data_IF_656496342357
#
_entry.id   IF_656496342357
#
_cell.length_a   1.000
_cell.length_b   1.000
_cell.length_c   1.000
_cell.angle_alpha   90.00
_cell.angle_beta   90.00
_cell.angle_gamma   90.00
#
_symmetry.space_group_name_H-M   'P 1'
#
loop_
_entity.id
_entity.type
_entity.pdbx_description
1 polymer ?
#
# COMPACT_ATOMS: atom_id res chain seq x y z
N UNK A 1 -8.64 -8.16 4.56
CA UNK A 1 -9.23 -7.12 4.66
C UNK A 1 -10.69 -7.43 5.57
N UNK A 2 -10.98 -8.55 5.33
CA UNK A 2 -12.55 -8.94 6.25
C UNK A 2 -12.62 -8.99 7.73
N UNK A 3 -11.29 -9.77 7.85
CA UNK A 3 -10.62 -9.80 9.42
C UNK A 3 -10.49 -8.58 10.52
N UNK A 4 -9.83 -7.93 9.12
CA UNK A 4 -9.54 -6.50 9.80
C UNK A 4 -10.53 -5.53 10.28
N UNK A 5 -11.64 -5.66 9.28
CA UNK A 5 -12.65 -5.38 9.62
C UNK A 5 -13.61 -5.36 10.55
N UNK A 6 -13.61 -6.75 10.68
CA UNK A 6 -14.16 -7.79 11.96
C UNK A 6 -13.73 -6.84 13.54
N UNK A 7 -12.15 -7.14 13.44
CA UNK A 7 -11.04 -6.75 14.51
C UNK A 7 -11.68 -5.36 15.11
N UNK A 8 -11.91 -4.45 14.13
CA UNK A 8 -11.72 -3.17 14.01
C UNK A 8 -13.40 -2.94 15.19
N UNK A 9 -14.32 -4.00 15.41
CA UNK A 9 -15.23 -3.57 16.46
C UNK A 9 -15.02 -4.16 17.64
N UNK A 10 -13.69 -4.89 17.80
CA UNK A 10 -12.99 -4.97 19.53
C UNK A 10 -11.53 -4.45 19.24
N UNK A 11 -10.92 -4.01 18.44
CA UNK A 11 -9.74 -3.54 18.80
C UNK A 11 -9.53 -1.90 18.10
N UNK A 12 -8.53 -1.30 19.21
CA UNK A 12 -8.04 -0.04 17.78
C UNK A 12 -7.65 -0.23 16.70
N UNK A 13 -7.42 0.64 15.62
CA UNK A 13 -6.43 0.67 14.80
C UNK A 13 -5.34 0.32 14.71
N UNK A 14 -4.63 0.90 15.90
CA UNK A 14 -2.97 0.73 16.41
C UNK A 14 -3.36 -0.35 16.98
N UNK A 15 -3.86 -0.83 17.82
CA UNK A 15 -3.74 -2.47 18.36
C UNK A 15 -3.75 -3.55 16.96
N UNK A 16 -4.32 -3.36 16.02
CA UNK A 16 -4.57 -4.15 14.46
C UNK A 16 -3.51 -3.99 13.90
N UNK A 17 -2.89 -2.93 13.73
CA UNK A 17 -1.78 -2.82 12.85
C UNK A 17 -0.25 -3.15 14.00
N UNK A 18 -0.21 -3.15 14.92
CA UNK A 18 0.43 -3.42 16.02
C UNK A 18 0.73 -5.37 15.69
N UNK A 19 -0.09 -6.38 15.59
CA UNK A 19 -0.94 -7.28 15.06
C UNK A 19 -0.26 -8.00 13.91
N UNK A 20 -0.89 -7.34 13.02
CA UNK A 20 -0.52 -7.13 12.03
C UNK A 20 1.28 -6.92 11.43
N UNK A 21 2.21 -5.95 11.83
CA UNK A 21 3.22 -5.52 11.61
C UNK A 21 3.72 -6.77 12.35
N UNK A 22 3.71 -7.05 13.87
CA UNK A 22 4.59 -8.27 14.49
C UNK A 22 4.32 -9.34 13.92
N UNK A 23 3.22 -10.13 13.48
CA UNK A 23 3.13 -11.23 12.50
C UNK A 23 3.81 -11.25 11.44
N UNK A 24 3.70 -10.30 10.64
CA UNK A 24 4.37 -10.24 8.86
C UNK A 24 6.12 -10.00 9.52
N UNK A 25 6.34 -9.27 9.92
CA UNK A 25 7.76 -9.35 11.09
C UNK A 25 8.26 -10.93 11.10
N UNK A 26 7.56 -11.55 12.10
CA UNK A 26 8.81 -12.60 12.40
C UNK A 26 8.27 -13.77 11.20
N UNK A 27 7.33 -13.58 10.31
CA UNK A 27 6.73 -14.43 9.33
C UNK A 27 7.65 -14.02 7.95
N UNK A 28 8.41 -12.84 7.89
CA UNK A 28 9.14 -12.78 6.71
C UNK A 28 10.80 -12.66 6.96
N UNK A 29 10.82 -12.33 8.33
CA UNK A 29 12.61 -12.60 9.09
C UNK A 29 12.63 -13.93 9.49
N UNK A 30 11.64 -15.24 9.32
CA UNK A 30 11.99 -16.52 9.54
C UNK A 30 12.38 -16.74 7.88
N UNK A 31 11.70 -16.23 6.88
CA UNK A 31 11.30 -16.78 5.47
C UNK A 31 13.18 -15.94 4.78
N UNK A 32 13.57 -14.58 5.22
CA UNK A 32 14.59 -14.49 4.96
C UNK A 32 15.83 -14.91 5.63
N UNK A 33 15.71 -15.54 6.92
CA UNK A 33 16.87 -16.72 7.49
C UNK A 33 16.71 -17.74 6.71
N UNK A 34 15.59 -18.48 6.64
CA UNK A 34 15.40 -19.34 5.61
C UNK A 34 16.32 -19.53 4.06
N UNK A 35 16.30 -18.32 3.84
CA UNK A 35 16.31 -18.35 2.49
C UNK A 35 18.38 -17.87 2.64
N UNK A 36 18.54 -17.51 3.50
CA UNK A 36 19.86 -16.98 3.51
C UNK A 36 20.18 -15.80 3.61
N UNK A 37 19.20 -15.11 3.53
CA UNK A 37 19.26 -13.97 2.45
C UNK A 37 19.87 -12.52 3.63
N UNK A 38 20.50 -11.72 3.34
CA UNK A 38 21.51 -10.66 4.39
C UNK A 38 20.54 -9.51 4.81
N UNK A 39 20.13 -9.84 6.00
CA UNK A 39 19.49 -8.98 6.40
C UNK A 39 20.14 -7.71 7.42
N UNK A 40 21.69 -7.90 6.70
CA UNK A 40 22.28 -6.87 7.02
C UNK A 40 22.77 -5.61 5.76
N UNK A 41 22.09 -5.77 4.88
CA UNK A 41 22.30 -4.66 3.44
C UNK A 41 22.48 -3.53 3.78
N UNK A 42 23.03 -2.57 3.73
CA UNK A 42 23.41 -1.61 4.03
C UNK A 42 22.72 -0.56 2.88
N UNK A 43 22.47 -1.01 2.02
CA UNK A 43 21.64 -0.47 0.35
C UNK A 43 19.78 -0.65 0.99
N UNK A 44 19.68 -1.17 2.02
CA UNK A 44 18.24 -1.12 2.51
C UNK A 44 17.65 0.12 2.90
N UNK A 45 18.65 1.09 3.63
CA UNK A 45 18.53 2.01 3.94
C UNK A 45 18.55 3.48 2.84
N UNK A 46 18.91 3.25 1.66
CA UNK A 46 19.19 4.16 0.73
C UNK A 46 17.75 5.44 0.67
N UNK A 47 17.55 6.40 0.52
CA UNK A 47 16.94 6.92 0.42
C UNK A 47 15.30 7.05 -0.35
N UNK A 48 15.69 6.11 -1.38
CA UNK A 48 14.83 5.70 -2.33
C UNK A 48 14.12 4.63 -1.97
N UNK A 49 14.40 3.90 -0.77
CA UNK A 49 14.25 2.76 -0.20
C UNK A 49 13.32 3.29 1.54
N UNK A 50 13.61 4.19 1.97
CA UNK A 50 13.26 4.92 2.86
C UNK A 50 11.79 5.55 2.60
N UNK A 51 11.65 6.34 1.08
CA UNK A 51 10.54 6.42 0.69
C UNK A 51 9.56 5.10 0.51
N UNK A 52 9.31 4.04 0.28
CA UNK A 52 9.20 3.44 0.04
C UNK A 52 8.40 2.72 1.24
N UNK A 53 9.74 2.42 2.50
CA UNK A 53 8.96 2.14 3.43
C UNK A 53 7.92 3.19 4.91
N UNK A 54 8.09 4.84 4.47
CA UNK A 54 7.26 5.40 4.73
C UNK A 54 5.96 5.73 4.02
N UNK A 55 5.87 4.96 2.87
CA UNK A 55 4.77 4.98 1.75
C UNK A 55 3.71 3.83 2.31
N UNK A 56 4.47 3.06 2.72
CA UNK A 56 4.45 1.63 3.19
C UNK A 56 3.49 1.62 3.98
N UNK A 57 3.95 2.39 4.87
CA UNK A 57 3.50 2.45 6.32
C UNK A 57 2.12 4.04 6.36
N UNK A 58 2.07 4.96 6.17
CA UNK A 58 0.82 5.66 5.38
C UNK A 58 0.27 5.32 4.81
N UNK A 59 0.23 3.71 3.87
CA UNK A 59 -0.51 3.24 3.04
C UNK A 59 -1.23 2.79 4.23
N UNK A 60 -0.75 1.55 5.13
CA UNK A 60 -1.01 0.47 6.14
C UNK A 60 -1.99 1.44 6.83
N UNK A 61 -1.55 2.61 7.69
CA UNK A 61 -2.33 3.31 8.58
C UNK A 61 -4.02 3.67 8.04
N UNK A 62 -3.60 4.04 6.65
CA UNK A 62 -5.12 4.77 6.27
C UNK A 62 -5.70 3.78 5.72
N UNK A 63 -5.20 2.50 5.14
CA UNK A 63 -6.35 1.45 4.87
C UNK A 63 -6.69 0.95 5.97
N UNK A 64 -6.54 0.45 7.20
CA UNK A 64 -6.72 0.11 9.02
C UNK A 64 -7.59 1.38 8.91
N UNK A 65 -7.63 2.51 8.77
CA UNK A 65 -8.71 3.81 9.06
C UNK A 65 -9.54 3.39 8.34
N UNK A 66 -9.44 3.09 6.70
CA UNK A 66 -10.81 2.82 5.91
C UNK A 66 -11.31 1.78 6.10
N UNK A 67 -10.56 0.76 6.39
CA UNK A 67 -11.46 -0.79 6.91
C UNK A 67 -12.16 -0.06 7.89
N UNK A 68 -11.67 0.31 8.81
CA UNK A 68 -12.73 0.61 9.80
C UNK A 68 -13.79 1.55 9.86
N UNK A 69 -13.98 2.87 8.92
CA UNK A 69 -14.97 3.48 8.76
C UNK A 69 -15.48 3.46 7.84
N UNK A 70 -15.33 2.62 6.49
CA UNK A 70 -15.89 2.93 5.47
C UNK A 70 -16.55 0.95 4.84
N UNK A 71 -17.62 1.23 4.17
CA UNK A 71 -17.67 0.24 3.89
C UNK A 71 -16.89 -0.47 2.78
N UNK A 72 -16.90 -2.50 3.40
CA UNK A 72 -15.05 -2.92 2.04
C UNK A 72 -15.47 -2.84 1.02
N UNK A 73 -16.98 -2.77 0.36
CA UNK A 73 -17.01 -2.43 -0.81
C UNK A 73 -16.16 -1.72 -1.49
N UNK A 74 -16.56 -0.41 -0.68
CA UNK A 74 -15.57 1.00 -0.88
C UNK A 74 -14.35 0.58 -1.37
N UNK A 75 -13.91 0.53 -0.25
CA UNK A 75 -12.13 0.26 0.08
C UNK A 75 -11.78 -0.68 -0.79
N UNK A 76 -12.50 -1.99 -1.24
CA UNK A 76 -12.08 -2.70 -2.19
C UNK A 76 -12.21 -2.45 -3.64
N UNK A 77 -13.18 -1.23 -3.91
CA UNK A 77 -13.39 -0.51 -5.40
C UNK A 77 -12.06 0.37 -5.72
N UNK A 78 -12.00 0.97 -4.48
CA UNK A 78 -10.72 2.06 -4.08
C UNK A 78 -8.88 1.85 -4.76
N UNK A 79 -9.03 0.57 -3.39
CA UNK A 79 -7.64 -0.20 -4.03
C UNK A 79 -7.64 -0.81 -5.12
N UNK A 80 -8.59 -1.34 -5.94
CA UNK A 80 -8.34 -1.66 -7.35
C UNK A 80 -7.90 -0.62 -8.42
N UNK A 81 -8.31 0.56 -7.82
CA UNK A 81 -7.03 1.44 -9.25
C UNK A 81 -5.92 1.47 -8.91
N UNK A 82 -5.13 0.99 -8.08
CA UNK A 82 -3.81 0.91 -7.58
C UNK A 82 -2.96 0.70 -8.77
N UNK A 83 -3.41 -0.52 -10.02
CA UNK A 83 -2.52 -0.96 -11.11
C UNK A 83 -2.23 0.40 -11.97
N UNK A 84 -3.89 1.05 -12.22
CA UNK A 84 -4.18 2.15 -12.58
C UNK A 84 -2.98 3.60 -12.02
N UNK A 85 -3.15 3.72 -11.12
CA UNK A 85 -2.29 4.70 -10.50
C UNK A 85 -0.65 4.44 -10.87
N UNK A 86 -0.16 3.50 -10.58
CA UNK A 86 1.29 2.66 -10.85
C UNK A 86 1.52 2.84 -12.10
N UNK A 87 0.18 2.98 -12.86
CA UNK A 87 0.75 3.26 -14.60
C UNK A 87 0.69 4.47 -14.99
N UNK A 88 0.54 5.38 -14.21
CA UNK A 88 0.31 6.60 -14.54
C UNK A 88 1.69 7.04 -14.01
N UNK A 89 1.82 6.70 -12.38
CA UNK A 89 3.01 6.83 -12.00
C UNK A 89 4.72 6.85 -12.70
N UNK A 90 4.28 5.37 -13.49
CA UNK A 90 5.16 5.06 -14.67
C UNK A 90 5.63 5.68 -15.70
N UNK A 91 4.64 6.20 -16.35
CA UNK A 91 4.42 7.29 -17.44
C UNK A 91 5.24 8.88 -17.11
N UNK A 92 4.59 9.38 -15.66
CA UNK A 92 5.44 10.44 -15.79
C UNK A 92 6.66 10.26 -15.11
N UNK A 93 6.99 9.36 -13.86
CA UNK A 93 8.24 9.04 -13.54
C UNK A 93 9.23 8.48 -13.71
N UNK A 94 8.86 7.60 -14.61
CA UNK A 94 9.91 6.93 -15.29
C UNK A 94 9.61 7.07 -16.40
N UNK A 95 9.12 7.74 -17.24
CA UNK A 95 9.09 8.34 -18.70
C UNK A 95 8.99 6.77 -19.81
N UNK A 96 8.04 6.27 -19.43
CA UNK A 96 7.43 4.92 -19.80
C UNK A 96 6.75 5.49 -21.25
N UNK A 97 7.16 4.52 -22.35
CA UNK A 97 5.93 5.20 -23.50
C UNK A 97 4.93 4.15 -22.94
N UNK A 98 3.77 4.70 -23.36
CA UNK A 98 1.95 4.15 -23.32
C UNK A 98 1.29 3.99 -24.25
N UNK A 99 1.09 2.95 -24.85
CA UNK A 99 0.06 3.12 -25.79
C UNK A 99 -1.47 3.65 -25.51
N UNK A 100 -1.53 4.31 -26.48
CA UNK A 100 -3.23 4.84 -26.52
C UNK A 100 -4.19 4.18 -26.10
N UNK A 101 -4.23 2.91 -26.35
CA UNK A 101 -5.11 1.69 -25.76
C UNK A 101 -5.25 1.58 -23.77
N UNK A 102 -4.05 1.37 -23.56
CA UNK A 102 -3.58 1.71 -21.93
C UNK A 102 -3.93 3.08 -21.55
N UNK A 103 -3.68 4.08 -22.03
CA UNK A 103 -4.51 5.27 -21.41
C UNK A 103 -6.13 4.84 -21.28
N UNK A 104 -6.86 4.59 -22.65
CA UNK A 104 -8.21 4.40 -22.29
C UNK A 104 -8.95 2.93 -21.60
N UNK A 105 -7.92 2.30 -21.17
CA UNK A 105 -8.57 1.32 -19.94
C UNK A 105 -7.87 1.99 -18.66
N UNK A 106 -7.04 2.79 -18.25
CA UNK A 106 -6.82 3.66 -16.93
C UNK A 106 -7.96 4.79 -16.71
N UNK A 107 -8.83 5.16 -18.12
CA UNK A 107 -9.48 6.20 -18.07
C UNK A 107 -10.63 5.53 -17.77
N UNK A 108 -11.34 4.49 -18.31
CA UNK A 108 -12.67 3.59 -18.06
C UNK A 108 -12.47 3.27 -16.53
N UNK A 109 -11.33 2.62 -16.28
CA UNK A 109 -11.11 2.00 -14.38
C UNK A 109 -10.81 3.20 -13.65
N UNK A 110 -10.73 4.66 -14.34
CA UNK A 110 -10.64 5.72 -13.18
C UNK A 110 -12.41 5.98 -12.75
N UNK A 111 -13.05 6.28 -14.39
CA UNK A 111 -14.43 6.19 -14.20
C UNK A 111 -15.18 5.40 -13.32
N UNK A 112 -14.69 4.03 -13.65
CA UNK A 112 -15.98 2.93 -12.65
C UNK A 112 -15.10 3.04 -11.37
N UNK A 113 -14.01 4.36 -10.75
CA UNK A 113 -13.94 4.06 -9.43
C UNK A 113 -14.50 5.35 -9.12
N UNK A 114 -14.59 6.65 -9.60
CA UNK A 114 -16.01 7.41 -9.24
C UNK A 114 -17.32 7.55 -9.47
N UNK A 115 -17.14 6.30 -10.01
CA UNK A 115 -18.77 5.73 -10.35
C UNK A 115 -19.48 5.21 -8.96
N UNK A 116 -18.38 4.26 -8.10
CA UNK A 116 -18.36 3.63 -7.33
C UNK A 116 -18.46 4.77 -5.72
N UNK A 117 -17.32 5.32 -5.80
CA UNK A 117 -17.59 6.92 -4.40
C UNK A 117 -18.33 7.80 -4.76
N UNK A 118 -19.09 8.30 -5.71
CA UNK A 118 -20.04 8.77 -6.09
C UNK A 118 -19.48 10.16 -5.18
N UNK A 119 -18.90 10.72 -5.77
CA UNK A 119 -18.49 12.31 -4.63
C UNK A 119 -19.66 13.06 -4.56
N UNK A 120 -20.53 13.25 -5.15
CA UNK A 120 -21.71 14.23 -5.76
C UNK A 120 -22.71 13.79 -4.92
N UNK A 121 -22.97 12.52 -4.14
CA UNK A 121 -23.95 12.25 -3.13
C UNK A 121 -23.47 13.08 -2.15
N UNK A 122 -24.55 14.24 -1.32
CA UNK A 122 -24.72 14.80 -0.13
C UNK A 122 -24.58 14.18 0.95
N UNK A 123 -24.85 12.65 0.81
CA UNK A 123 -24.37 11.72 2.12
C UNK A 123 -22.91 10.87 1.72
N UNK A 124 -22.01 11.74 1.11
CA UNK A 124 -20.70 11.44 1.05
C UNK A 124 -19.84 11.01 2.28
N UNK A 125 -19.40 10.01 2.80
CA UNK A 125 -18.70 9.68 4.11
C UNK A 125 -17.31 10.48 3.64
N UNK A 126 -17.08 11.53 4.59
CA UNK A 126 -15.18 12.16 4.79
C UNK A 126 -14.53 11.06 4.68
N UNK A 127 -14.98 9.83 5.20
CA UNK A 127 -13.92 9.02 5.36
C UNK A 127 -13.48 7.98 4.50
N UNK A 128 -13.88 8.16 3.48
CA UNK A 128 -13.53 7.57 1.69
C UNK A 128 -12.32 8.13 1.65
N UNK A 129 -11.90 9.45 2.28
CA UNK A 129 -10.37 9.89 2.12
C UNK A 129 -9.19 9.11 2.36
N UNK A 130 -9.32 8.15 3.55
CA UNK A 130 -8.70 7.14 4.32
C UNK A 130 -8.03 6.08 2.88
N UNK A 131 -9.00 5.68 2.33
CA UNK A 131 -8.66 4.25 1.15
C UNK A 131 -8.29 5.19 -0.13
N UNK A 132 -8.82 6.05 -0.30
CA UNK A 132 -8.05 7.31 -1.09
C UNK A 132 -5.92 7.38 -1.08
N UNK A 133 -6.30 8.33 -0.17
CA UNK A 133 -4.55 8.30 0.51
C UNK A 133 -3.65 6.98 0.78
N UNK A 134 -4.38 6.17 0.94
CA UNK A 134 -3.81 4.13 1.18
C UNK A 134 -3.55 3.85 -0.84
N UNK A 135 -4.28 4.52 -1.09
CA UNK A 135 -4.69 3.81 -2.75
C UNK A 135 -3.05 4.89 -3.58
N UNK A 136 -2.98 5.99 -2.86
CA UNK A 136 -1.95 6.73 -3.63
C UNK A 136 -0.84 6.29 -2.62
N UNK A 137 -0.63 6.22 -1.46
CA UNK A 137 1.05 5.71 -0.83
C UNK A 137 1.22 4.39 -1.13
N UNK A 138 0.75 3.27 -1.35
CA UNK A 138 0.36 1.63 -1.62
C UNK A 138 1.11 2.37 -3.16
N UNK A 139 0.40 3.15 -4.08
CA UNK A 139 1.09 3.39 -5.80
C UNK A 139 2.53 3.81 -5.88
N UNK A 140 3.07 4.93 -5.00
CA UNK A 140 4.02 5.24 -4.48
C UNK A 140 4.96 4.36 -4.32
N UNK A 141 4.99 3.58 -3.43
CA UNK A 141 5.24 2.13 -2.84
C UNK A 141 5.68 1.54 -3.70
N UNK A 142 4.69 0.91 -4.76
CA UNK A 142 4.75 -0.10 -6.28
C UNK A 142 5.87 0.82 -7.36
N UNK A 143 5.55 2.14 -7.30
CA UNK A 143 6.59 2.80 -8.11
C UNK A 143 7.73 2.63 -8.08
N UNK A 144 8.23 2.61 -6.24
CA UNK A 144 9.73 3.29 -5.95
C UNK A 144 10.29 1.77 -5.94
N UNK A 145 9.02 0.78 -5.55
CA UNK A 145 9.62 -0.98 -5.77
C UNK A 145 10.50 -1.30 -6.85
N UNK A 146 9.86 -0.55 -7.97
CA UNK A 146 10.48 -0.80 -9.79
C UNK A 146 11.93 -0.19 -9.49
N UNK A 147 12.09 0.78 -8.80
CA UNK A 147 13.19 1.38 -8.96
C UNK A 147 14.40 0.82 -8.11
N UNK A 148 14.02 -0.53 -7.25
CA UNK A 148 14.69 -1.01 -5.87
C UNK A 148 15.71 -1.93 -6.86
N UNK A 149 17.06 -1.94 -6.97
CA UNK A 149 18.17 -3.25 -7.44
C UNK A 149 17.38 -4.36 -7.56
N UNK A 150 17.54 -5.07 -8.11
CA UNK A 150 17.02 -6.28 -8.35
C UNK A 150 17.87 -7.71 -7.63
N UNK A 151 19.22 -7.03 -6.61
CA UNK A 151 19.97 -7.26 -5.68
C UNK A 151 19.67 -7.87 -4.48
N UNK A 152 18.60 -7.21 -4.15
CA UNK A 152 18.04 -6.80 -2.70
C UNK A 152 16.94 -7.93 -2.61
N UNK A 153 16.96 -8.87 -2.25
CA UNK A 153 15.91 -9.77 -1.56
C UNK A 153 14.41 -9.52 -1.30
N UNK A 154 13.68 -9.73 -1.80
CA UNK A 154 12.22 -9.37 -1.54
C UNK A 154 11.87 -9.45 -0.09
N UNK A 155 12.18 -10.70 0.34
CA UNK A 155 12.07 -11.00 2.02
C UNK A 155 12.98 -9.99 2.92
N UNK A 156 14.09 -9.58 2.70
CA UNK A 156 14.95 -8.76 3.55
C UNK A 156 14.30 -7.17 3.28
N UNK A 157 13.44 -7.20 2.04
CA UNK A 157 12.82 -5.77 2.25
C UNK A 157 11.73 -5.53 2.81
N UNK A 158 10.99 -6.72 2.92
CA UNK A 158 9.61 -6.62 3.10
C UNK A 158 10.15 -6.67 5.06
N UNK A 159 11.14 -8.11 5.97
CA UNK A 159 11.33 -7.17 7.04
C UNK A 159 11.84 -5.99 7.47
N UNK A 160 12.69 -4.99 6.61
CA UNK A 160 13.22 -3.99 6.75
C UNK A 160 12.18 -3.28 7.27
N UNK A 161 10.90 -3.34 6.01
CA UNK A 161 9.52 -2.30 6.21
C UNK A 161 9.22 -2.53 7.69
N UNK A 162 8.58 -3.98 7.96
CA UNK A 162 8.26 -4.31 9.15
C UNK A 162 8.69 -3.89 10.29
N UNK A 163 10.30 -3.85 10.50
CA UNK A 163 10.84 -2.76 11.59
C UNK A 163 10.66 -1.24 11.54
N UNK A 164 10.76 -1.36 10.05
CA UNK A 164 10.67 0.61 10.44
C UNK A 164 9.13 0.95 10.59
N UNK A 165 8.00 0.00 10.50
CA UNK A 165 6.79 0.35 11.00
C UNK A 165 6.27 0.20 12.22
N UNK A 166 7.18 -0.52 13.12
CA UNK A 166 6.97 -0.93 14.90
C UNK A 166 6.58 0.38 15.26
N UNK A 167 8.27 1.55 15.09
CA UNK A 167 7.63 3.29 16.35
C UNK A 167 6.55 3.24 16.19
N UNK A 168 5.67 3.09 15.12
CA UNK A 168 4.42 3.80 14.43
C UNK A 168 2.79 3.07 15.07
N UNK A 169 3.11 2.13 16.27
CA UNK A 169 1.91 1.30 16.35
C UNK A 169 2.01 1.14 17.99
#
# INVERSE_FOLDING_TARGET
>A
DTFVKASGSFLSPAQIMFFLISGGLILFALIAVAKGDNLKEPRAFAPVLLLRYCAEMIGLLCMIMGLTKVPLSIVGAVTQASPLLVAVGAVIFLKEAVSWRRWSSISIGFLGVVLVIQPWEESLNYAVIWPVVALIAFSIRDLVTRLTPPDIASASLATFTMVAALPFT
#
